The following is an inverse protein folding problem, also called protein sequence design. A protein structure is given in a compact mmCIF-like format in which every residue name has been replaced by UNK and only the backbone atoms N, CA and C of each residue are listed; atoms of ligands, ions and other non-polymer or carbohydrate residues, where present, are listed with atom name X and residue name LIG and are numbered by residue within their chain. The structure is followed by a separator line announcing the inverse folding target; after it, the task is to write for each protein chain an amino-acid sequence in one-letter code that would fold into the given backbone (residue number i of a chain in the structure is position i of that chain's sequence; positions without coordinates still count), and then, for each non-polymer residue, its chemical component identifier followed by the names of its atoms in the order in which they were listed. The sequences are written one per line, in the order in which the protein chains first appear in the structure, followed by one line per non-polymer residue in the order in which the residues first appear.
data_IF_187793846327
#
_entry.id   IF_187793846327
#
_cell.length_a   1.000
_cell.length_b   1.000
_cell.length_c   1.000
_cell.angle_alpha   90.00
_cell.angle_beta   90.00
_cell.angle_gamma   90.00
#
_symmetry.space_group_name_H-M   'P 1'
#
loop_
_entity.id
_entity.type
_entity.pdbx_description
1 polymer ?
#
# COMPACT_ATOMS: atom_id res chain seq x y z
N UNK A 1 0.83 25.55 -33.61
CA UNK A 1 0.74 24.51 -32.94
C UNK A 1 2.03 25.09 -31.59
N UNK A 2 1.18 25.34 -30.69
CA UNK A 2 1.94 25.55 -29.08
C UNK A 2 1.46 24.92 -28.41
N UNK A 3 2.38 24.13 -27.78
CA UNK A 3 2.47 23.95 -26.73
C UNK A 3 1.74 23.32 -25.72
N UNK A 4 2.18 22.22 -24.79
CA UNK A 4 1.84 22.00 -23.12
C UNK A 4 2.11 20.56 -22.59
N UNK A 5 3.29 20.11 -21.95
CA UNK A 5 3.95 20.16 -20.97
C UNK A 5 3.26 18.94 -20.40
N UNK A 6 4.40 18.43 -19.90
CA UNK A 6 4.80 16.84 -18.85
C UNK A 6 3.79 17.05 -17.22
N UNK A 7 2.84 16.41 -17.51
CA UNK A 7 2.75 16.27 -15.86
C UNK A 7 2.75 14.91 -15.06
N UNK A 8 3.94 14.98 -14.49
CA UNK A 8 4.73 14.28 -13.58
C UNK A 8 3.51 14.74 -12.16
N UNK A 9 2.66 13.80 -11.75
CA UNK A 9 1.85 14.20 -10.33
C UNK A 9 2.95 14.08 -9.49
N UNK A 10 3.96 14.59 -8.91
CA UNK A 10 4.35 14.16 -7.73
C UNK A 10 3.35 15.23 -6.39
N UNK A 11 2.51 14.13 -5.76
CA UNK A 11 1.71 14.80 -5.07
C UNK A 11 2.46 14.98 -3.45
N UNK A 12 3.16 15.82 -3.34
CA UNK A 12 3.80 16.34 -1.65
C UNK A 12 3.39 15.77 -1.08
N UNK A 13 4.07 14.48 -0.34
CA UNK A 13 4.06 14.23 1.06
C UNK A 13 3.92 15.33 2.30
N UNK A 14 2.29 16.19 2.74
CA UNK A 14 2.70 17.10 3.94
C UNK A 14 2.43 15.89 4.68
N UNK A 15 3.31 15.99 5.62
CA UNK A 15 3.87 15.36 7.15
C UNK A 15 2.50 16.32 7.97
N UNK A 16 1.53 15.23 8.25
CA UNK A 16 0.55 15.84 9.24
C UNK A 16 0.91 14.44 10.80
N UNK A 17 1.11 14.47 12.03
CA UNK A 17 1.26 13.54 13.22
C UNK A 17 0.83 12.47 13.23
N UNK A 18 2.08 11.53 13.27
CA UNK A 18 2.27 10.15 13.98
C UNK A 18 0.67 9.77 14.65
N UNK A 19 0.28 9.14 13.27
CA UNK A 19 -0.62 7.85 13.78
C UNK A 19 0.48 6.87 12.53
N UNK A 20 0.70 5.87 12.61
CA UNK A 20 1.27 4.78 11.99
C UNK A 20 0.09 4.10 10.88
N UNK A 21 0.09 5.25 9.86
CA UNK A 21 -1.00 4.87 8.76
C UNK A 21 -0.25 4.35 8.34
N UNK A 22 -0.95 2.99 7.91
CA UNK A 22 -0.70 1.75 7.44
C UNK A 22 -1.05 2.02 6.05
N UNK A 23 -0.34 2.46 5.61
CA UNK A 23 -0.49 2.22 4.09
C UNK A 23 -0.65 1.19 3.49
N UNK A 24 -1.88 0.73 3.36
CA UNK A 24 -2.19 -0.28 2.50
C UNK A 24 -2.27 0.21 0.97
N UNK A 25 -1.71 -0.16 0.13
CA UNK A 25 -2.12 0.80 -1.20
C UNK A 25 -1.13 -0.57 -2.36
N UNK A 26 -1.63 -0.11 -3.39
CA UNK A 26 -0.80 -0.33 -4.78
C UNK A 26 -0.32 0.20 -5.34
N UNK A 27 0.81 0.06 -5.23
CA UNK A 27 1.87 0.58 -6.47
C UNK A 27 1.47 -0.39 -7.42
N UNK A 28 1.92 0.55 -8.65
CA UNK A 28 2.11 0.11 -9.72
C UNK A 28 3.70 0.16 -10.11
N UNK A 29 3.63 -0.95 -10.80
CA UNK A 29 5.65 -0.84 -11.19
C UNK A 29 5.23 -1.28 -12.53
N UNK A 30 6.67 -1.71 -13.50
CA UNK A 30 7.12 -1.56 -14.67
C UNK A 30 6.64 -3.57 -14.86
N UNK A 31 6.86 -4.17 -13.69
CA UNK A 31 6.61 -5.58 -14.26
C UNK A 31 5.16 -5.57 -13.33
N UNK A 32 4.17 -5.15 -12.85
CA UNK A 32 2.71 -5.25 -12.56
C UNK A 32 2.41 -4.58 -11.33
N UNK A 33 1.15 -5.09 -10.87
CA UNK A 33 1.12 -4.53 -9.32
C UNK A 33 1.67 -5.01 -8.35
N UNK A 34 2.25 -4.03 -7.18
CA UNK A 34 2.91 -4.53 -6.32
C UNK A 34 2.18 -4.02 -4.80
N UNK A 35 1.86 -4.41 -3.58
CA UNK A 35 1.23 -3.67 -2.60
C UNK A 35 1.83 -3.50 -1.52
N UNK A 36 1.82 -2.60 -0.79
CA UNK A 36 2.51 -2.25 0.20
C UNK A 36 2.18 -2.58 1.64
N UNK A 37 2.77 -2.98 2.30
CA UNK A 37 2.82 -3.16 3.82
C UNK A 37 3.52 -2.55 4.96
N UNK A 38 2.89 -2.79 5.97
CA UNK A 38 3.97 -2.33 7.31
C UNK A 38 5.51 -2.98 7.24
N UNK A 39 5.73 -4.33 6.95
CA UNK A 39 6.71 -4.84 6.76
C UNK A 39 7.57 -5.04 5.34
N UNK A 40 6.82 -4.36 4.28
CA UNK A 40 7.96 -4.12 3.12
C UNK A 40 6.65 -4.59 2.01
N UNK A 41 7.23 -3.97 0.92
CA UNK A 41 6.20 -4.44 -0.30
C UNK A 41 6.38 -6.14 -0.80
N UNK A 42 5.05 -6.21 -1.05
CA UNK A 42 4.79 -7.70 -1.66
C UNK A 42 4.32 -7.92 -2.93
N UNK A 43 4.43 -8.96 -3.62
CA UNK A 43 3.70 -9.82 -4.83
C UNK A 43 2.47 -9.75 -4.59
N UNK A 44 1.57 -9.55 -5.50
CA UNK A 44 -0.20 -10.07 -5.14
C UNK A 44 -0.18 -11.65 -4.13
N UNK A 45 0.61 -12.60 -4.73
CA UNK A 45 0.36 -14.03 -3.54
C UNK A 45 0.56 -13.86 -2.90
N UNK A 46 2.24 -12.85 -1.95
CA UNK A 46 2.26 -12.67 -1.08
C UNK A 46 1.08 -11.53 -0.33
N UNK A 47 0.56 -10.70 -0.69
CA UNK A 47 -0.14 -9.82 0.12
C UNK A 47 -1.37 -10.52 0.78
N UNK A 48 -1.89 -11.62 -0.49
CA UNK A 48 -3.04 -12.64 -0.19
C UNK A 48 -3.32 -13.30 1.24
N UNK A 49 -1.46 -13.99 0.99
CA UNK A 49 -1.31 -14.75 2.13
C UNK A 49 -1.08 -13.58 3.49
N UNK A 50 -0.44 -12.59 3.51
CA UNK A 50 -0.68 -11.97 4.78
C UNK A 50 -1.95 -11.37 4.91
N UNK A 51 -3.00 -11.15 4.09
CA UNK A 51 -4.16 -10.58 4.54
C UNK A 51 -4.74 -12.05 5.33
N UNK A 52 -4.48 -12.80 4.68
CA UNK A 52 -5.30 -14.39 5.18
C UNK A 52 -4.98 -14.22 7.13
N UNK A 53 -3.42 -13.79 6.85
CA UNK A 53 -2.82 -13.94 8.06
C UNK A 53 -3.67 -13.28 9.48
N UNK A 54 -3.55 -11.69 9.07
CA UNK A 54 -4.41 -10.57 9.82
C UNK A 54 -6.06 -11.20 10.20
N UNK A 55 -6.27 -11.60 9.28
CA UNK A 55 -7.73 -12.22 9.35
C UNK A 55 -7.95 -13.31 10.49
N UNK A 56 -6.93 -14.31 10.28
CA UNK A 56 -7.12 -15.92 11.10
C UNK A 56 -6.49 -14.79 12.63
N UNK A 57 -5.72 -14.16 12.74
CA UNK A 57 -5.39 -13.22 13.96
C UNK A 57 -6.38 -12.20 14.29
N UNK A 58 -6.91 -11.51 13.89
CA UNK A 58 -8.39 -10.53 14.55
C UNK A 58 -9.21 -11.85 14.79
N UNK A 59 -9.44 -12.70 14.27
CA UNK A 59 -10.60 -13.51 14.36
C UNK A 59 -10.23 -14.63 16.05
N UNK A 60 -8.90 -14.76 15.83
CA UNK A 60 -8.59 -15.11 17.48
C UNK A 60 -9.02 -13.98 18.29
N UNK A 61 -8.60 -12.91 18.54
CA UNK A 61 -8.36 -11.61 19.14
C UNK A 61 -9.68 -11.40 19.76
N UNK A 62 -10.62 -11.70 18.54
CA UNK A 62 -12.43 -11.17 19.24
C UNK A 62 -12.82 -12.90 19.51
N UNK A 63 -12.33 -13.75 19.62
CA UNK A 63 -13.06 -14.71 20.48
C UNK A 63 -12.53 -14.94 21.97
N UNK A 64 -11.90 -14.01 22.19
CA UNK A 64 -11.80 -13.94 23.76
C UNK A 64 -12.35 -14.56 24.70
#
# INVERSE_FOLDING_TARGET
MSKEEEKTGEKENEETKETKSVMLGEVPTEYGLVYQTPDGVLNEKEYLVWLGNMIVEIKQALKG
#
